data_IF_611502924721
#
_entry.id   IF_611502924721
#
_cell.length_a   1.000
_cell.length_b   1.000
_cell.length_c   1.000
_cell.angle_alpha   90.00
_cell.angle_beta   90.00
_cell.angle_gamma   90.00
#
_symmetry.space_group_name_H-M   'P 1'
#
loop_
_entity.id
_entity.type
_entity.pdbx_description
1 polymer ?
#
# COMPACT_ATOMS: atom_id res chain seq x y z
N UNK A 1 -45.96 13.50 24.15
CA UNK A 1 -44.96 13.99 23.86
C UNK A 1 -44.07 12.63 24.11
N UNK A 2 -43.94 11.72 23.64
CA UNK A 2 -42.47 10.51 24.10
C UNK A 2 -41.41 11.09 23.75
N UNK A 3 -40.84 11.53 24.65
CA UNK A 3 -39.16 11.90 25.06
C UNK A 3 -38.35 10.36 24.49
N UNK A 4 -37.58 10.63 23.21
CA UNK A 4 -36.87 9.49 22.51
C UNK A 4 -35.52 9.73 23.75
N UNK A 5 -35.69 8.99 24.37
CA UNK A 5 -34.12 9.01 25.66
C UNK A 5 -33.62 8.32 24.52
N UNK A 6 -32.48 9.65 24.21
CA UNK A 6 -31.19 8.77 22.92
C UNK A 6 -30.35 8.69 24.55
N UNK A 7 -29.50 6.88 24.03
CA UNK A 7 -29.17 6.25 24.96
C UNK A 7 -27.86 6.95 25.11
N UNK A 8 -27.02 7.08 26.52
CA UNK A 8 -26.38 7.83 27.27
C UNK A 8 -24.56 7.72 26.32
N UNK A 9 -24.85 6.21 26.22
CA UNK A 9 -23.18 5.78 24.78
C UNK A 9 -23.52 6.47 23.15
N UNK A 10 -24.77 6.78 23.09
CA UNK A 10 -25.07 7.48 21.62
C UNK A 10 -24.71 9.01 22.07
N UNK A 11 -24.52 9.57 22.71
CA UNK A 11 -24.36 10.95 23.33
C UNK A 11 -22.84 10.95 23.68
N UNK A 12 -22.47 10.29 24.03
CA UNK A 12 -20.80 10.21 23.95
C UNK A 12 -19.91 10.42 23.13
N UNK A 13 -20.74 9.14 22.11
CA UNK A 13 -20.12 8.50 20.91
C UNK A 13 -20.24 9.54 19.91
N UNK A 14 -21.23 10.88 19.50
CA UNK A 14 -21.50 12.04 18.56
C UNK A 14 -20.62 13.01 19.57
N UNK A 15 -20.28 12.68 21.19
CA UNK A 15 -19.36 14.05 21.52
C UNK A 15 -17.91 13.62 20.86
N UNK A 16 -17.66 12.85 21.16
CA UNK A 16 -15.84 12.45 20.48
C UNK A 16 -15.81 12.96 19.03
N UNK A 17 -16.44 12.68 18.26
CA UNK A 17 -16.46 12.87 16.51
C UNK A 17 -16.50 14.36 16.70
N UNK A 18 -17.70 14.93 16.93
CA UNK A 18 -17.56 16.45 17.28
C UNK A 18 -16.06 17.41 17.62
N UNK A 19 -16.22 16.65 18.93
CA UNK A 19 -14.57 17.14 19.72
C UNK A 19 -13.27 17.20 18.35
N UNK A 20 -12.84 16.07 18.14
CA UNK A 20 -11.98 15.48 17.10
C UNK A 20 -11.99 16.44 15.99
N UNK A 21 -13.21 16.72 15.04
CA UNK A 21 -13.73 17.45 14.38
C UNK A 21 -13.52 19.15 14.06
N UNK A 22 -14.21 19.66 15.57
CA UNK A 22 -13.74 20.82 15.57
C UNK A 22 -12.15 21.35 15.93
N UNK A 23 -11.50 20.45 16.48
CA UNK A 23 -9.90 20.86 16.86
C UNK A 23 -9.37 20.37 15.90
N UNK A 24 -9.55 19.44 14.84
CA UNK A 24 -9.30 19.48 13.56
C UNK A 24 -9.05 20.53 12.74
N UNK A 25 -10.01 20.90 12.34
CA UNK A 25 -11.18 22.60 11.59
C UNK A 25 -9.87 23.86 12.62
N UNK A 26 -9.65 24.09 13.93
CA UNK A 26 -8.82 24.48 14.69
C UNK A 26 -7.48 25.01 14.47
N UNK A 27 -6.95 23.32 14.19
CA UNK A 27 -5.34 23.72 13.89
C UNK A 27 -5.18 24.25 12.67
N UNK A 28 -6.44 23.70 11.22
CA UNK A 28 -6.48 23.85 10.06
C UNK A 28 -6.30 25.54 9.81
N UNK A 29 -7.12 26.13 10.82
CA UNK A 29 -7.23 27.57 11.14
C UNK A 29 -5.88 28.45 11.27
N UNK A 30 -5.32 27.57 12.36
CA UNK A 30 -3.80 27.65 13.07
C UNK A 30 -2.90 27.96 12.26
N UNK A 31 -2.53 27.12 11.99
CA UNK A 31 -1.26 26.20 10.73
C UNK A 31 -1.74 27.84 9.24
N UNK A 32 -3.56 28.04 9.12
CA UNK A 32 -3.19 29.12 7.97
C UNK A 32 -2.92 30.36 8.80
N UNK A 33 -3.31 30.63 10.05
CA UNK A 33 -3.15 32.22 10.43
C UNK A 33 -1.23 31.57 10.80
N UNK A 34 -0.51 30.74 11.55
CA UNK A 34 0.18 31.33 11.61
C UNK A 34 1.67 31.17 10.31
N UNK A 35 0.97 30.62 9.42
CA UNK A 35 1.66 30.82 8.13
C UNK A 35 1.87 32.09 7.22
N UNK A 36 0.60 32.61 7.11
CA UNK A 36 0.11 33.60 6.68
C UNK A 36 1.11 35.16 7.43
N UNK A 37 0.58 34.80 8.81
CA UNK A 37 1.04 35.80 9.56
C UNK A 37 2.60 35.75 9.37
N UNK A 38 3.48 34.83 9.68
CA UNK A 38 5.00 34.66 9.78
C UNK A 38 5.75 34.80 8.73
N UNK A 39 4.94 34.60 7.58
CA UNK A 39 5.68 35.17 5.95
C UNK A 39 5.59 35.99 5.35
N UNK A 40 4.01 37.15 6.07
CA UNK A 40 4.17 38.44 5.49
C UNK A 40 5.06 39.07 6.51
N UNK A 41 5.69 39.08 7.68
CA UNK A 41 6.39 39.47 8.38
C UNK A 41 8.18 39.24 7.61
N UNK A 42 7.92 38.07 7.32
CA UNK A 42 9.41 37.87 6.46
C UNK A 42 9.51 38.45 5.54
N UNK A 43 8.36 38.71 4.63
CA UNK A 43 8.55 39.51 3.36
C UNK A 43 9.00 40.65 3.58
N UNK A 44 8.22 41.26 4.71
CA UNK A 44 8.07 43.07 5.17
C UNK A 44 9.73 42.96 5.47
N UNK A 45 10.34 42.55 6.10
CA UNK A 45 11.41 42.29 6.44
C UNK A 45 12.59 41.83 5.54
N UNK A 46 12.46 41.33 4.29
CA UNK A 46 12.89 41.04 2.78
C UNK A 46 12.94 42.68 2.00
N UNK A 47 11.45 43.08 2.02
CA UNK A 47 11.36 44.32 1.33
C UNK A 47 11.44 45.68 1.48
N UNK A 48 12.48 45.53 3.21
CA UNK A 48 13.08 46.63 3.42
C UNK A 48 13.83 47.23 2.77
N UNK A 49 14.19 48.03 1.74
CA UNK A 49 15.07 48.72 0.52
C UNK A 49 16.17 49.99 1.36
N UNK A 50 17.38 49.34 1.50
CA UNK A 50 18.41 50.37 2.01
C UNK A 50 19.74 50.22 2.30
N UNK A 51 19.83 48.80 2.95
CA UNK A 51 21.30 48.23 2.99
C UNK A 51 21.45 46.33 2.95
N UNK A 52 22.64 46.60 3.08
CA UNK A 52 23.40 45.05 2.80
C UNK A 52 22.96 44.54 3.88
N UNK A 53 21.78 43.59 4.16
CA UNK A 53 21.65 42.73 5.56
C UNK A 53 22.80 42.85 6.54
N UNK A 54 22.95 42.84 7.83
CA UNK A 54 24.05 43.18 8.39
C UNK A 54 23.62 40.84 9.15
N UNK A 55 24.69 40.48 8.98
CA UNK A 55 24.80 39.35 9.65
C UNK A 55 23.32 38.61 10.88
N UNK A 56 23.08 39.86 11.74
CA UNK A 56 22.54 39.73 12.61
C UNK A 56 21.01 39.81 12.62
N UNK A 57 20.61 40.60 10.86
CA UNK A 57 19.45 40.56 10.35
C UNK A 57 19.01 39.45 9.90
N UNK A 58 19.88 38.68 9.30
CA UNK A 58 19.94 37.47 8.21
C UNK A 58 19.88 36.13 9.50
N UNK A 59 20.47 36.22 10.57
CA UNK A 59 20.52 35.09 11.61
C UNK A 59 18.80 35.38 11.63
N UNK A 60 18.23 36.49 12.73
CA UNK A 60 17.23 37.03 12.65
C UNK A 60 15.89 36.52 12.18
N UNK A 61 16.12 36.28 11.03
CA UNK A 61 15.27 35.53 10.14
C UNK A 61 15.18 34.12 9.62
N UNK A 62 16.33 33.55 9.62
CA UNK A 62 16.52 31.87 9.75
C UNK A 62 16.15 31.83 10.81
N UNK A 63 16.20 32.41 11.83
CA UNK A 63 15.20 31.57 13.39
C UNK A 63 13.98 31.88 13.01
N UNK A 64 13.77 33.27 12.31
CA UNK A 64 11.90 33.46 12.33
C UNK A 64 11.38 31.82 11.31
N UNK A 65 12.62 31.62 10.39
CA UNK A 65 11.70 31.03 9.46
C UNK A 65 11.87 29.41 9.99
N UNK A 66 13.13 29.10 10.90
CA UNK A 66 12.93 28.16 11.42
C UNK A 66 11.82 27.39 12.71
N UNK A 67 11.59 28.52 13.51
CA UNK A 67 10.44 28.72 14.05
C UNK A 67 8.81 28.79 13.69
N UNK A 68 8.96 28.98 12.12
CA UNK A 68 7.54 29.13 11.71
C UNK A 68 7.39 27.51 11.18
N UNK A 69 8.91 27.19 10.72
CA UNK A 69 8.90 25.88 10.58
C UNK A 69 8.27 24.29 11.50
N UNK A 70 8.58 24.65 12.74
CA UNK A 70 8.64 24.27 14.13
C UNK A 70 7.16 24.00 14.19
N UNK A 71 6.61 25.33 13.85
CA UNK A 71 5.29 25.58 14.75
C UNK A 71 4.48 24.62 13.63
N UNK A 72 4.47 24.81 12.49
CA UNK A 72 3.75 23.94 11.06
C UNK A 72 3.79 22.45 11.23
N UNK A 73 5.28 21.97 11.59
CA UNK A 73 5.12 20.83 11.77
C UNK A 73 4.21 20.06 12.76
N UNK A 74 4.29 20.74 14.18
CA UNK A 74 3.66 20.45 15.37
C UNK A 74 2.49 20.61 14.94
N UNK A 75 1.91 21.49 14.54
CA UNK A 75 0.31 21.66 14.60
C UNK A 75 -0.15 20.66 12.93
N UNK A 76 0.23 20.75 12.33
CA UNK A 76 0.49 19.48 10.84
C UNK A 76 0.19 18.06 11.66
N UNK A 77 1.14 17.87 12.90
CA UNK A 77 1.16 16.59 13.20
C UNK A 77 -0.09 16.34 14.08
N UNK A 78 -0.37 17.50 15.00
CA UNK A 78 -1.88 16.90 15.82
C UNK A 78 -3.27 16.64 14.86
N UNK A 79 -2.92 18.03 13.80
CA UNK A 79 -4.22 17.79 12.55
C UNK A 79 -3.97 16.41 11.95
N UNK A 80 -3.35 15.95 11.63
CA UNK A 80 -3.05 14.28 11.09
C UNK A 80 -3.86 14.03 12.39
N UNK A 81 -3.20 13.52 13.50
CA UNK A 81 -3.68 12.75 14.59
C UNK A 81 -4.91 13.03 14.97
N UNK A 82 -5.52 14.14 15.20
CA UNK A 82 -7.11 14.66 14.71
C UNK A 82 -7.79 13.85 14.09
N UNK A 83 -7.60 14.10 12.46
CA UNK A 83 -8.06 13.34 11.50
C UNK A 83 -8.01 12.21 11.20
N UNK A 84 -6.75 11.21 11.88
CA UNK A 84 -6.82 9.46 11.65
C UNK A 84 -7.97 9.30 12.59
N UNK A 85 -7.58 10.19 14.10
CA UNK A 85 -8.47 9.83 15.35
C UNK A 85 -10.32 9.51 14.88
N UNK A 86 -10.84 10.79 13.71
CA UNK A 86 -11.88 10.74 13.39
C UNK A 86 -12.18 9.59 12.56
N UNK A 87 -11.24 8.66 11.93
CA UNK A 87 -11.06 7.38 11.25
C UNK A 87 -11.86 5.93 11.95
N UNK A 88 -11.69 6.98 13.35
CA UNK A 88 -11.53 5.59 14.43
C UNK A 88 -12.55 5.45 15.25
N UNK A 89 -13.41 6.87 15.75
CA UNK A 89 -14.21 6.82 16.37
C UNK A 89 -15.87 5.46 15.61
N UNK A 90 -16.43 5.40 16.70
CA UNK A 90 -17.44 4.80 16.39
C UNK A 90 -17.17 3.65 15.99
N UNK A 91 -16.32 2.75 16.01
CA UNK A 91 -15.70 1.68 15.57
C UNK A 91 -15.89 1.61 14.09
N UNK A 92 -15.71 3.01 13.33
CA UNK A 92 -15.36 2.74 12.00
C UNK A 92 -14.47 2.03 11.36
N UNK A 93 -12.76 2.14 11.77
CA UNK A 93 -12.00 1.39 11.27
C UNK A 93 -12.33 -0.14 11.60
N UNK A 94 -12.91 -0.37 12.70
CA UNK A 94 -13.45 -2.09 13.00
C UNK A 94 -14.53 -2.11 11.84
N UNK A 95 -15.21 -1.48 11.63
CA UNK A 95 -16.34 -1.74 10.48
C UNK A 95 -15.29 -1.79 8.96
N UNK A 96 -14.96 -0.80 8.91
CA UNK A 96 -14.08 -0.37 7.50
C UNK A 96 -13.29 -1.60 7.39
N UNK A 97 -12.36 -2.37 8.35
CA UNK A 97 -11.55 -3.56 8.10
C UNK A 97 -12.63 -4.73 7.73
N UNK A 98 -13.44 -5.01 8.40
CA UNK A 98 -14.69 -5.84 8.34
C UNK A 98 -15.48 -5.26 6.81
N UNK A 99 -15.88 -4.60 6.23
CA UNK A 99 -15.89 -4.61 4.49
C UNK A 99 -15.37 -4.82 3.98
N UNK A 100 -14.33 -4.34 4.53
CA UNK A 100 -12.79 -5.30 3.62
C UNK A 100 -12.35 -6.72 3.33
N UNK A 101 -12.39 -7.15 4.59
CA UNK A 101 -12.34 -8.56 4.82
C UNK A 101 -13.59 -9.22 3.75
N UNK A 102 -14.78 -8.79 3.97
CA UNK A 102 -15.78 -9.57 3.12
C UNK A 102 -15.33 -8.89 1.86
N UNK A 103 -15.11 -8.06 1.41
CA UNK A 103 -14.38 -8.08 -0.04
C UNK A 103 -13.27 -8.80 -0.67
N UNK A 104 -12.43 -9.05 0.08
CA UNK A 104 -11.67 -9.77 0.27
C UNK A 104 -12.13 -11.43 -0.05
N UNK A 105 -12.70 -11.61 1.21
CA UNK A 105 -13.34 -13.15 0.83
C UNK A 105 -14.13 -13.40 -0.67
N UNK A 106 -15.07 -12.73 -1.01
CA UNK A 106 -15.33 -12.45 -2.19
C UNK A 106 -14.53 -12.46 -3.04
N UNK A 107 -13.46 -12.11 -3.36
CA UNK A 107 -12.39 -11.85 -4.34
C UNK A 107 -11.13 -12.96 -4.15
N UNK A 108 -11.37 -13.51 -3.28
CA UNK A 108 -10.49 -15.04 -2.87
C UNK A 108 -11.29 -15.91 -3.45
N UNK A 109 -12.74 -16.18 -2.96
CA UNK A 109 -13.57 -17.09 -3.43
C UNK A 109 -13.35 -17.42 -5.44
N UNK A 110 -13.62 -16.21 -5.77
CA UNK A 110 -13.87 -16.16 -7.43
C UNK A 110 -12.49 -16.20 -7.93
N UNK A 111 -11.41 -15.94 -7.47
CA UNK A 111 -9.64 -16.97 -7.81
C UNK A 111 -10.13 -18.15 -7.56
N UNK A 112 -10.20 -18.72 -6.75
CA UNK A 112 -10.19 -20.00 -6.19
C UNK A 112 -11.14 -20.35 -6.94
N UNK A 113 -12.12 -20.55 -7.61
CA UNK A 113 -12.93 -21.13 -8.33
C UNK A 113 -12.40 -20.77 -9.90
N UNK A 114 -12.09 -19.98 -10.63
CA UNK A 114 -11.23 -19.34 -11.62
C UNK A 114 -9.78 -20.46 -12.00
N UNK A 115 -9.30 -20.45 -10.68
CA UNK A 115 -8.09 -21.18 -10.69
C UNK A 115 -8.16 -22.58 -10.50
N UNK A 116 -8.95 -23.05 -9.86
CA UNK A 116 -9.55 -24.58 -9.80
C UNK A 116 -10.48 -25.17 -10.73
N UNK A 117 -10.92 -25.09 -11.87
CA UNK A 117 -11.83 -25.05 -12.49
C UNK A 117 -11.83 -27.29 -11.93
N UNK A 118 -13.26 -27.68 -12.16
CA UNK A 118 -13.18 -28.89 -12.07
C UNK A 118 -12.85 -30.15 -13.38
N UNK A 119 -12.89 -29.36 -15.01
CA UNK A 119 -12.00 -30.18 -15.78
C UNK A 119 -11.19 -29.56 -16.34
N UNK A 120 -9.90 -29.61 -16.20
CA UNK A 120 -9.26 -28.83 -16.80
C UNK A 120 -9.04 -29.05 -18.49
N UNK A 121 -9.74 -29.67 -19.20
CA UNK A 121 -9.69 -30.22 -20.09
C UNK A 121 -10.73 -29.61 -21.21
N UNK A 122 -11.55 -28.46 -20.54
CA UNK A 122 -12.60 -27.60 -20.89
C UNK A 122 -12.36 -26.24 -20.31
N UNK A 123 -10.92 -26.05 -19.27
CA UNK A 123 -11.11 -25.00 -19.17
C UNK A 123 -10.18 -24.06 -19.88
N UNK A 124 -10.12 -22.54 -20.33
CA UNK A 124 -9.53 -22.17 -20.77
C UNK A 124 -8.54 -21.41 -20.24
N UNK A 125 -7.26 -21.29 -20.77
CA UNK A 125 -6.23 -20.61 -19.61
C UNK A 125 -5.07 -19.56 -20.25
N UNK A 126 -4.95 -18.36 -20.01
CA UNK A 126 -3.93 -17.63 -20.17
C UNK A 126 -2.52 -18.15 -19.32
N UNK A 127 -1.31 -18.20 -20.67
CA UNK A 127 -0.05 -18.64 -19.92
C UNK A 127 0.82 -17.70 -19.46
N UNK A 128 1.55 -17.36 -19.09
CA UNK A 128 2.60 -16.76 -18.53
C UNK A 128 4.06 -17.03 -18.49
N UNK A 129 5.16 -16.44 -18.54
CA UNK A 129 6.27 -16.79 -18.36
C UNK A 129 6.93 -15.74 -16.86
N UNK A 130 7.97 -16.51 -16.51
CA UNK A 130 8.68 -15.89 -15.79
C UNK A 130 10.21 -15.29 -16.02
N UNK A 131 10.19 -14.98 -17.37
CA UNK A 131 11.33 -14.67 -18.43
C UNK A 131 11.73 -13.54 -18.67
N UNK A 132 11.29 -12.68 -18.22
CA UNK A 132 11.40 -10.91 -18.20
C UNK A 132 12.88 -10.67 -18.20
N UNK A 133 13.76 -10.20 -18.52
CA UNK A 133 15.07 -9.90 -18.42
C UNK A 133 14.96 -8.39 -17.08
N UNK A 134 14.49 -8.86 -16.12
CA UNK A 134 14.35 -7.66 -15.20
C UNK A 134 14.14 -8.38 -13.60
N UNK A 135 14.13 -7.65 -12.64
CA UNK A 135 14.49 -7.87 -11.07
C UNK A 135 13.08 -8.77 -11.12
N UNK A 136 12.80 -9.31 -9.48
CA UNK A 136 11.77 -10.05 -8.44
C UNK A 136 10.64 -8.98 -8.70
N UNK A 137 10.73 -7.88 -8.74
CA UNK A 137 9.24 -6.69 -8.75
C UNK A 137 8.75 -6.68 -10.07
N UNK A 138 9.98 -6.60 -10.59
CA UNK A 138 9.07 -6.51 -12.46
C UNK A 138 8.30 -7.51 -12.72
N UNK A 139 8.83 -9.03 -12.52
CA UNK A 139 7.99 -10.31 -13.05
C UNK A 139 6.73 -10.21 -12.01
N UNK A 140 6.91 -10.15 -10.88
CA UNK A 140 5.62 -10.37 -9.93
C UNK A 140 4.57 -8.78 -10.37
N UNK A 141 4.72 -8.25 -10.61
CA UNK A 141 3.54 -7.34 -11.53
C UNK A 141 3.96 -7.82 -13.02
N UNK A 142 4.47 -8.57 -13.54
CA UNK A 142 4.34 -8.88 -14.71
C UNK A 142 3.42 -9.89 -14.53
N UNK A 143 3.29 -11.03 -13.49
CA UNK A 143 2.23 -11.98 -13.40
C UNK A 143 1.18 -11.54 -12.68
N UNK A 144 1.20 -10.35 -11.95
CA UNK A 144 -0.16 -9.66 -11.23
C UNK A 144 -0.60 -9.14 -12.42
N UNK A 145 -0.68 -8.39 -13.39
CA UNK A 145 -0.81 -8.03 -14.69
C UNK A 145 -1.44 -8.71 -15.15
N UNK A 146 -0.84 -10.02 -15.36
CA UNK A 146 -1.47 -11.38 -16.68
C UNK A 146 -2.13 -11.94 -15.59
N UNK A 147 -2.07 -11.86 -14.56
CA UNK A 147 -3.88 -12.90 -13.45
C UNK A 147 -4.85 -11.73 -13.19
N UNK A 148 -4.44 -10.61 -13.38
CA UNK A 148 -5.99 -9.96 -14.27
C UNK A 148 -6.34 -9.71 -15.41
N UNK A 149 -5.76 -9.97 -16.63
CA UNK A 149 -6.12 -10.45 -17.53
C UNK A 149 -6.88 -12.11 -17.74
N UNK A 150 -6.46 -12.64 -16.68
CA UNK A 150 -6.82 -13.83 -16.41
C UNK A 150 -8.33 -14.09 -15.47
N UNK A 151 -8.33 -12.88 -14.86
CA UNK A 151 -9.18 -12.60 -13.84
C UNK A 151 -10.71 -11.85 -14.89
N UNK A 152 -10.40 -11.38 -15.71
CA UNK A 152 -11.50 -10.52 -16.31
C UNK A 152 -11.84 -11.12 -17.54
N UNK A 153 -11.31 -12.20 -18.02
CA UNK A 153 -11.39 -13.04 -19.52
C UNK A 153 -11.98 -14.17 -18.87
N UNK A 154 -12.00 -14.69 -17.69
CA UNK A 154 -12.27 -15.89 -17.41
C UNK A 154 -11.38 -17.65 -17.68
N UNK A 155 -10.18 -16.88 -18.09
CA UNK A 155 -8.81 -17.80 -18.08
C UNK A 155 -8.21 -18.28 -16.62
N UNK A 156 -7.73 -19.13 -16.85
CA UNK A 156 -7.17 -19.75 -15.51
C UNK A 156 -5.75 -19.64 -15.89
N UNK A 157 -5.03 -18.84 -14.98
CA UNK A 157 -3.44 -18.43 -15.31
C UNK A 157 -2.97 -19.50 -14.59
N UNK A 158 -1.58 -20.25 -15.39
CA UNK A 158 -1.13 -21.00 -15.67
C UNK A 158 0.33 -20.95 -16.54
N UNK A 159 1.72 -20.99 -15.43
CA UNK A 159 2.98 -20.78 -16.25
C UNK A 159 3.20 -21.55 -17.40
N UNK A 160 3.78 -20.97 -18.23
CA UNK A 160 4.39 -21.30 -19.59
C UNK A 160 5.47 -22.65 -19.05
N UNK A 161 6.14 -23.38 -20.14
CA UNK A 161 6.52 -24.91 -20.23
C UNK A 161 8.34 -24.37 -19.68
N UNK A 162 8.90 -22.92 -19.94
CA UNK A 162 10.25 -22.91 -19.70
C UNK A 162 10.29 -22.43 -18.78
N UNK A 163 11.73 -23.41 -18.64
CA UNK A 163 12.24 -23.76 -16.85
C UNK A 163 13.55 -23.25 -17.45
N UNK A 164 13.68 -21.85 -16.12
CA UNK A 164 14.39 -21.33 -15.48
C UNK A 164 15.11 -21.56 -14.17
N UNK A 165 16.48 -21.16 -13.98
CA UNK A 165 16.63 -20.87 -13.16
C UNK A 165 15.54 -20.25 -11.63
N UNK A 166 14.98 -18.79 -12.00
CA UNK A 166 14.36 -18.46 -11.39
C UNK A 166 12.81 -19.20 -11.29
N UNK A 167 12.15 -19.87 -12.56
CA UNK A 167 10.89 -20.22 -12.32
C UNK A 167 11.11 -22.10 -11.61
N UNK A 168 12.70 -22.40 -11.59
CA UNK A 168 12.71 -23.16 -10.22
C UNK A 168 12.84 -22.71 -8.96
N UNK A 169 13.10 -21.44 -8.66
CA UNK A 169 13.04 -20.86 -7.73
C UNK A 169 11.91 -20.56 -7.22
N UNK A 170 10.55 -19.79 -7.83
CA UNK A 170 9.48 -19.62 -7.59
C UNK A 170 8.36 -20.83 -7.27
N UNK A 171 8.52 -21.72 -7.79
CA UNK A 171 8.08 -23.22 -7.96
C UNK A 171 8.62 -23.96 -6.70
N UNK A 172 9.78 -23.70 -5.79
CA UNK A 172 10.52 -24.19 -4.74
C UNK A 172 9.57 -23.54 -3.54
N UNK A 173 9.06 -21.88 -3.69
CA UNK A 173 8.63 -21.14 -2.60
C UNK A 173 7.51 -21.08 -2.51
N UNK A 174 6.87 -20.77 -3.75
CA UNK A 174 5.44 -20.41 -3.70
C UNK A 174 4.55 -21.81 -4.22
N UNK A 175 3.12 -21.54 -3.57
CA UNK A 175 2.18 -22.78 -3.85
C UNK A 175 1.48 -22.52 -5.72
N UNK A 176 1.83 -23.80 -6.35
CA UNK A 176 1.03 -23.58 -7.82
C UNK A 176 0.25 -22.79 -7.78
N UNK A 177 0.04 -21.97 -9.15
CA UNK A 177 -0.62 -21.15 -9.33
C UNK A 177 -2.37 -21.70 -9.24
N UNK A 178 -3.07 -23.08 -9.75
CA UNK A 178 -4.23 -23.83 -9.88
C UNK A 178 -3.59 -25.19 -8.83
N UNK A 179 -4.42 -26.10 -7.71
CA UNK A 179 -4.43 -27.38 -7.51
C UNK A 179 -4.83 -28.20 -8.26
N UNK A 180 -5.56 -27.77 -9.65
CA UNK A 180 -6.45 -28.92 -10.27
C UNK A 180 -5.99 -28.88 -11.52
N UNK A 181 -5.21 -27.63 -11.91
CA UNK A 181 -4.40 -27.31 -13.61
C UNK A 181 -2.94 -27.31 -13.67
N UNK A 182 -1.75 -28.38 -13.23
CA UNK A 182 -1.10 -27.78 -12.59
C UNK A 182 0.15 -27.99 -13.82
N UNK A 183 -0.30 -28.88 -15.28
CA UNK A 183 0.39 -29.60 -16.24
C UNK A 183 -0.64 -29.40 -17.80
N UNK A 184 -0.36 -28.41 -18.32
CA UNK A 184 -0.75 -27.92 -19.43
C UNK A 184 0.02 -29.16 -20.20
N UNK A 185 -0.76 -30.54 -20.44
CA UNK A 185 0.30 -30.77 -21.81
C UNK A 185 -0.65 -30.20 -23.10
N UNK A 186 0.55 -29.39 -23.32
CA UNK A 186 -0.04 -28.97 -24.47
C UNK A 186 0.84 -29.54 -25.56
N UNK A 187 0.34 -30.74 -26.11
CA UNK A 187 0.46 -31.41 -27.26
C UNK A 187 0.51 -30.61 -28.57
N UNK A 188 -0.53 -29.03 -28.09
CA UNK A 188 -1.18 -28.24 -29.53
C UNK A 188 -0.08 -27.25 -29.45
N UNK A 189 0.57 -27.08 -30.78
CA UNK A 189 0.59 -25.65 -31.38
C UNK A 189 2.06 -25.48 -31.05
N UNK A 190 3.42 -25.13 -31.93
CA UNK A 190 4.41 -24.26 -31.90
C UNK A 190 4.18 -23.26 -32.04
N UNK A 191 2.31 -22.19 -32.09
CA UNK A 191 2.34 -20.95 -31.86
C UNK A 191 0.95 -20.81 -31.23
N UNK A 192 1.68 -20.80 -30.15
CA UNK A 192 0.20 -20.02 -29.00
C UNK A 192 0.30 -18.64 -29.33
N UNK A 193 -1.02 -18.12 -29.95
CA UNK A 193 -1.69 -16.62 -29.70
C UNK A 193 -1.65 -15.79 -28.64
N UNK A 194 -0.92 -14.47 -28.83
CA UNK A 194 -0.85 -13.15 -28.06
C UNK A 194 -2.58 -13.26 -27.35
N UNK A 195 -2.49 -13.05 -26.02
CA UNK A 195 -3.72 -12.18 -25.65
C UNK A 195 -3.99 -10.87 -26.10
N UNK A 196 -5.19 -10.91 -26.55
CA UNK A 196 -5.83 -9.48 -27.26
C UNK A 196 -6.33 -8.57 -26.72
N UNK A 197 -6.62 -9.11 -24.90
CA UNK A 197 -7.56 -8.40 -24.22
C UNK A 197 -9.36 -8.46 -24.72
N UNK A 198 -9.27 -9.41 -25.49
CA UNK A 198 -10.87 -9.31 -25.87
C UNK A 198 -11.63 -10.78 -25.24
N UNK A 199 -13.14 -10.76 -25.20
CA UNK A 199 -14.08 -11.30 -24.53
C UNK A 199 -13.40 -12.80 -23.58
N UNK A 200 -14.78 -13.36 -22.67
CA UNK A 200 -14.87 -15.11 -22.64
C UNK A 200 -14.95 -15.13 -23.76
N UNK A 201 -15.59 -14.98 -24.85
CA UNK A 201 -15.96 -15.51 -25.89
C UNK A 201 -15.45 -16.34 -26.99
N UNK A 202 -14.40 -16.03 -26.63
CA UNK A 202 -13.06 -16.38 -27.89
C UNK A 202 -12.89 -17.69 -27.71
N UNK A 203 -13.26 -18.82 -29.13
CA UNK A 203 -13.17 -20.35 -28.87
C UNK A 203 -11.73 -20.58 -28.46
N UNK A 204 -11.06 -19.35 -28.72
CA UNK A 204 -9.04 -19.76 -28.45
C UNK A 204 -8.80 -20.53 -26.90
N UNK A 205 -8.44 -21.82 -26.79
CA UNK A 205 -8.70 -22.80 -25.65
C UNK A 205 -7.42 -21.82 -24.54
N UNK A 206 -6.24 -21.57 -25.64
CA UNK A 206 -4.57 -21.41 -24.47
C UNK A 206 -4.32 -19.86 -25.34
N UNK A 207 -4.10 -19.21 -24.95
CA UNK A 207 -3.51 -17.99 -25.17
C UNK A 207 -2.24 -17.37 -24.11
N UNK A 208 -1.31 -16.75 -24.87
CA UNK A 208 0.23 -16.20 -23.84
C UNK A 208 -0.74 -14.73 -23.74
N UNK A 209 0.10 -14.67 -22.73
CA UNK A 209 -0.09 -13.24 -21.63
C UNK A 209 1.32 -12.30 -22.15
N UNK A 210 0.95 -11.81 -23.15
CA UNK A 210 2.70 -10.66 -23.04
C UNK A 210 2.69 -9.10 -22.40
N UNK A 211 4.15 -8.65 -22.27
CA UNK A 211 4.11 -7.59 -21.79
C UNK A 211 3.07 -6.65 -21.74
N UNK A 212 2.94 -5.59 -20.47
CA UNK A 212 1.70 -4.74 -20.81
C UNK A 212 1.61 -3.70 -21.62
N UNK A 213 2.88 -3.62 -22.25
CA UNK A 213 3.28 -2.28 -23.21
C UNK A 213 3.26 -2.78 -24.33
N UNK A 214 2.97 -4.06 -24.61
CA UNK A 214 2.17 -4.36 -26.08
C UNK A 214 0.91 -4.01 -26.24
N UNK A 215 0.38 -4.35 -25.16
CA UNK A 215 -1.31 -4.34 -24.95
C UNK A 215 -1.96 -2.55 -26.05
N UNK A 216 -3.36 -3.43 -26.56
CA UNK A 216 -3.60 -2.29 -27.22
C UNK A 216 -4.30 -0.99 -25.97
N UNK A 217 -4.08 0.08 -25.80
CA UNK A 217 -4.57 0.97 -24.91
C UNK A 217 -6.03 1.22 -24.94
N UNK A 218 -6.55 0.50 -26.03
CA UNK A 218 -8.43 0.23 -26.31
C UNK A 218 -8.46 -1.01 -25.32
N UNK A 219 -8.24 -1.89 -24.58
CA UNK A 219 -8.29 -2.78 -23.24
C UNK A 219 -8.60 -1.62 -22.17
N UNK A 220 -10.01 -1.69 -21.34
CA UNK A 220 -10.31 -0.94 -20.92
C UNK A 220 -10.10 -2.15 -19.06
N UNK A 221 -9.59 -3.35 -19.17
CA UNK A 221 -8.99 -3.94 -17.87
C UNK A 221 -7.67 -3.77 -17.74
N UNK A 222 -7.17 -3.03 -18.41
CA UNK A 222 -5.87 -2.72 -17.98
C UNK A 222 -6.03 -1.79 -16.73
N UNK A 223 -4.61 -1.91 -15.86
CA UNK A 223 -4.17 -1.08 -14.45
C UNK A 223 -4.19 0.11 -15.15
N UNK A 224 -5.36 0.92 -14.23
CA UNK A 224 -5.42 0.98 -12.86
C UNK A 224 -6.85 0.39 -12.93
N UNK A 225 -7.65 -0.47 -13.65
CA UNK A 225 -8.82 -1.15 -13.50
C UNK A 225 -8.86 -1.95 -12.31
N UNK A 226 -10.47 -1.51 -11.95
CA UNK A 226 -10.60 -2.87 -11.10
C UNK A 226 -12.34 -3.58 -11.05
N UNK A 227 -12.79 -4.19 -10.74
CA UNK A 227 -14.14 -4.93 -11.51
C UNK A 227 -15.40 -3.97 -11.00
N UNK A 228 -15.92 -4.13 -11.46
CA UNK A 228 -16.95 -2.89 -11.69
C UNK A 228 -17.98 -2.88 -10.59
N UNK A 229 -18.49 -4.23 -10.11
CA UNK A 229 -18.75 -4.78 -8.76
C UNK A 229 -18.78 -4.56 -7.41
N UNK A 230 -17.14 -3.88 -7.44
CA UNK A 230 -16.19 -3.84 -6.23
C UNK A 230 -15.84 -2.32 -6.11
N UNK A 231 -15.88 -1.90 -7.38
CA UNK A 231 -15.35 -0.36 -7.61
C UNK A 231 -16.09 0.85 -6.22
N UNK A 232 -17.48 0.67 -6.12
CA UNK A 232 -18.24 1.50 -5.14
C UNK A 232 -18.10 1.08 -4.08
N UNK A 233 -17.68 -0.01 -3.17
CA UNK A 233 -17.17 -0.09 -1.80
C UNK A 233 -15.78 -0.33 -1.72
N UNK A 234 -15.18 -0.79 -2.44
CA UNK A 234 -13.69 -0.36 -2.68
C UNK A 234 -13.48 1.51 -2.02
N UNK A 235 -14.35 2.58 -3.42
CA UNK A 235 -13.83 4.09 -3.41
C UNK A 235 -14.52 4.51 -1.75
N UNK A 236 -15.46 3.82 -1.37
CA UNK A 236 -15.90 3.93 -0.33
C UNK A 236 -14.54 3.52 1.37
N UNK A 237 -14.16 2.74 0.98
CA UNK A 237 -13.24 1.92 2.10
C UNK A 237 -11.77 2.32 2.04
N UNK A 238 -11.22 2.44 0.50
CA UNK A 238 -9.97 1.83 0.51
C UNK A 238 -9.92 3.42 -0.36
N UNK A 239 -8.69 3.97 0.09
CA UNK A 239 -7.94 5.27 -0.60
C UNK A 239 -7.34 5.37 -1.93
N UNK A 240 -6.85 4.30 -2.28
CA UNK A 240 -6.59 3.73 -3.56
C UNK A 240 -6.78 1.99 -4.22
N UNK A 241 -8.19 1.96 -4.46
CA UNK A 241 -8.99 0.66 -4.84
C UNK A 241 -8.47 -0.43 -5.76
N UNK A 242 -7.62 0.22 -6.73
CA UNK A 242 -6.77 -0.14 -7.24
C UNK A 242 -5.61 -0.82 -6.39
N UNK A 243 -4.89 -0.54 -5.69
CA UNK A 243 -3.81 -1.12 -4.92
C UNK A 243 -4.02 -2.46 -4.10
N UNK A 244 -5.58 -2.25 -3.76
CA UNK A 244 -6.06 -3.43 -2.74
C UNK A 244 -6.64 -4.44 -3.37
N UNK A 245 -7.23 -4.09 -4.95
CA UNK A 245 -7.39 -5.37 -5.71
C UNK A 245 -6.24 -5.86 -6.09
N UNK A 246 -5.14 -5.55 -6.60
CA UNK A 246 -4.01 -5.70 -7.43
C UNK A 246 -3.15 -6.72 -6.12
N UNK A 247 -3.33 -6.58 -5.47
CA UNK A 247 -2.43 -6.84 -3.74
C UNK A 247 -3.23 -8.07 -3.61
N UNK A 248 -4.33 -8.33 -3.85
CA UNK A 248 -4.69 -9.77 -3.41
C UNK A 248 -4.57 -10.71 -4.64
N UNK A 249 -4.79 -10.10 -6.19
CA UNK A 249 -3.79 -11.20 -6.82
C UNK A 249 -2.47 -11.42 -6.48
N UNK A 250 -1.64 -10.26 -6.09
CA UNK A 250 -0.07 -10.57 -6.11
C UNK A 250 -0.57 -11.69 -4.51
N UNK A 251 -1.06 -11.56 -4.05
CA UNK A 251 -1.23 -11.62 -2.59
C UNK A 251 -1.47 -13.91 -2.83
N UNK A 252 -2.63 -14.02 -3.82
CA UNK A 252 -2.56 -15.39 -3.74
C UNK A 252 -1.41 -15.56 -4.63
N UNK A 253 -1.27 -14.89 -6.04
CA UNK A 253 0.29 -16.02 -6.86
C UNK A 253 1.58 -16.14 -6.08
N UNK A 254 1.83 -15.32 -4.68
CA UNK A 254 2.70 -15.37 -3.65
C UNK A 254 2.55 -16.26 -2.40
N UNK A 255 1.53 -16.99 -2.32
CA UNK A 255 1.33 -18.09 -1.21
C UNK A 255 2.20 -19.00 -1.17
N UNK A 256 3.13 -18.65 -0.18
CA UNK A 256 4.38 -19.34 0.49
C UNK A 256 3.96 -21.11 0.47
N UNK A 257 4.94 -21.91 0.16
CA UNK A 257 4.69 -23.23 0.82
C UNK A 257 5.13 -23.59 2.34
N UNK A 258 4.60 -24.16 2.48
CA UNK A 258 5.18 -24.52 4.10
C UNK A 258 6.27 -24.87 4.66
N UNK A 259 7.30 -25.28 3.62
CA UNK A 259 9.07 -25.07 4.44
C UNK A 259 9.40 -22.97 4.28
N UNK A 260 8.89 -22.63 3.03
CA UNK A 260 9.15 -20.71 3.21
C UNK A 260 8.88 -20.27 4.15
N UNK A 261 7.14 -20.67 4.32
CA UNK A 261 6.51 -19.90 5.41
C UNK A 261 7.01 -20.00 7.20
N UNK A 262 7.37 -21.40 7.21
CA UNK A 262 8.57 -21.54 8.57
C UNK A 262 9.71 -20.66 8.30
N UNK A 263 10.33 -20.60 7.71
CA UNK A 263 11.14 -19.92 7.01
C UNK A 263 11.24 -18.38 7.05
N UNK A 264 10.38 -17.81 6.85
CA UNK A 264 9.61 -16.37 6.89
C UNK A 264 9.17 -16.06 8.20
N UNK A 265 8.27 -17.17 9.13
CA UNK A 265 7.57 -16.93 10.52
C UNK A 265 8.98 -16.74 11.21
N UNK A 266 9.82 -17.55 11.33
CA UNK A 266 11.02 -18.28 12.14
C UNK A 266 12.08 -16.75 11.96
N UNK A 267 12.17 -16.03 10.98
CA UNK A 267 12.71 -14.83 10.46
C UNK A 267 12.18 -13.81 11.62
N UNK A 268 10.88 -13.88 11.17
CA UNK A 268 10.34 -12.51 11.99
C UNK A 268 10.25 -12.56 13.08
N UNK A 269 10.17 -13.90 14.34
CA UNK A 269 10.12 -14.16 15.06
C UNK A 269 11.74 -13.63 15.81
N UNK A 270 12.49 -13.75 15.16
CA UNK A 270 14.26 -13.40 15.41
C UNK A 270 14.32 -12.57 15.61
N UNK A 271 13.57 -12.15 14.42
CA UNK A 271 14.07 -10.09 14.66
C UNK A 271 13.02 -9.35 15.20
N UNK A 272 12.41 -10.35 15.89
CA UNK A 272 10.93 -9.38 16.88
C UNK A 272 10.24 -8.50 16.31
N UNK A 273 9.58 -8.72 14.84
CA UNK A 273 9.03 -8.24 14.11
C UNK A 273 7.31 -8.37 14.29
N UNK A 274 7.17 -9.71 14.74
CA UNK A 274 5.59 -10.18 15.52
C UNK A 274 5.72 -10.75 17.19
N UNK A 275 4.11 -10.82 16.94
CA UNK A 275 4.05 -11.62 18.47
C UNK A 275 3.50 -9.99 19.55
N UNK A 276 3.40 -10.27 20.65
CA UNK A 276 3.26 -9.45 21.74
C UNK A 276 3.94 -8.34 22.27
N UNK A 277 4.87 -8.62 22.24
CA UNK A 277 6.02 -7.38 22.44
C UNK A 277 6.75 -6.83 21.18
N UNK A 278 5.95 -7.00 20.14
CA UNK A 278 6.66 -5.93 19.03
C UNK A 278 6.50 -4.55 19.08
N UNK A 279 7.76 -3.92 18.86
CA UNK A 279 7.92 -2.63 18.71
C UNK A 279 7.37 -2.11 17.54
N UNK A 280 6.71 -0.90 17.79
CA UNK A 280 6.41 -0.44 16.20
C UNK A 280 7.35 0.29 15.31
N UNK A 281 7.35 -0.76 13.75
CA UNK A 281 8.27 -0.51 13.09
C UNK A 281 7.76 0.47 12.07
N UNK A 282 9.08 0.59 11.49
CA UNK A 282 8.94 0.99 9.90
C UNK A 282 9.90 0.73 9.08
N UNK A 283 9.36 0.32 7.78
CA UNK A 283 10.48 -0.48 6.71
C UNK A 283 11.25 0.72 6.01
N UNK A 284 12.01 0.52 5.62
CA UNK A 284 12.86 1.44 4.93
C UNK A 284 13.80 0.64 3.61
N UNK A 285 13.65 1.09 2.39
CA UNK A 285 14.00 0.20 1.40
C UNK A 285 14.73 1.23 0.67
N UNK A 286 15.96 0.97 0.63
CA UNK A 286 17.03 2.07 -0.40
C UNK A 286 17.62 1.41 -1.10
N UNK A 287 16.70 1.66 -2.38
CA UNK A 287 17.64 0.88 -3.33
C UNK A 287 18.29 1.85 -3.98
N UNK A 288 19.60 1.46 -4.40
CA UNK A 288 20.32 2.61 -4.99
C UNK A 288 21.52 1.53 -6.27
N UNK A 289 22.34 1.39 -6.64
CA UNK A 289 23.75 0.59 -7.52
C UNK A 289 22.80 1.24 -8.89
N UNK A 290 22.44 0.06 -9.92
CA UNK A 290 22.41 0.01 -10.90
C UNK A 290 20.62 1.10 -11.76
N UNK A 291 20.10 1.00 -10.47
CA UNK A 291 19.16 2.01 -10.70
C UNK A 291 19.03 3.84 -10.65
N UNK A 292 20.12 4.17 -10.02
CA UNK A 292 20.80 5.24 -10.54
C UNK A 292 20.67 5.72 -11.36
N UNK A 293 20.46 6.91 -11.87
CA UNK A 293 20.25 8.10 -13.26
C UNK A 293 19.71 7.36 -14.20
N UNK A 294 18.97 6.06 -14.02
CA UNK A 294 18.26 5.36 -15.37
C UNK A 294 16.98 5.52 -15.07
N UNK A 295 16.10 4.46 -13.71
CA UNK A 295 15.10 4.69 -13.43
C UNK A 295 14.60 5.81 -11.99
N UNK A 296 15.61 5.56 -11.15
CA UNK A 296 15.50 6.89 -10.01
C UNK A 296 16.74 7.77 -9.72
N UNK A 297 16.54 8.95 -8.95
CA UNK A 297 17.85 9.04 -8.36
C UNK A 297 17.95 9.03 -7.01
N UNK A 298 19.39 9.26 -6.70
CA UNK A 298 20.02 8.98 -5.80
C UNK A 298 19.13 9.91 -4.39
N UNK A 299 19.06 9.37 -3.34
CA UNK A 299 18.31 9.70 -2.33
C UNK A 299 19.57 9.53 -1.07
N UNK A 300 20.06 10.45 -0.30
CA UNK A 300 21.17 10.34 0.89
C UNK A 300 20.04 9.40 2.14
N UNK A 301 20.51 8.86 3.14
CA UNK A 301 20.16 8.11 3.89
C UNK A 301 18.88 9.16 4.93
N UNK A 302 19.94 10.31 5.27
CA UNK A 302 19.15 11.40 6.32
C UNK A 302 17.63 11.28 5.71
N UNK A 303 17.07 11.80 4.47
CA UNK A 303 16.33 12.07 4.13
C UNK A 303 15.22 10.99 4.36
N UNK A 304 15.54 9.55 4.35
CA UNK A 304 14.52 8.99 4.75
C UNK A 304 14.07 8.68 5.84
N UNK A 305 15.13 8.87 7.11
CA UNK A 305 15.02 8.83 8.31
C UNK A 305 14.60 10.33 8.69
N UNK A 306 14.47 11.45 8.07
CA UNK A 306 13.65 12.67 7.85
C UNK A 306 11.70 11.91 8.46
N UNK A 307 11.61 11.12 7.62
CA UNK A 307 10.31 10.73 7.28
C UNK A 307 10.02 9.84 8.11
N UNK A 308 11.09 8.43 8.79
CA UNK A 308 11.22 7.70 9.93
C UNK A 308 10.65 8.46 11.21
N UNK A 309 11.25 9.43 11.51
CA UNK A 309 11.32 10.31 12.84
C UNK A 309 9.48 10.74 12.85
N UNK A 310 9.54 11.64 11.96
CA UNK A 310 7.76 11.98 11.83
C UNK A 310 6.93 11.35 12.00
N UNK A 311 7.31 10.27 11.48
CA UNK A 311 6.36 8.52 11.86
C UNK A 311 6.22 8.21 13.38
N UNK A 312 7.45 8.10 13.28
CA UNK A 312 7.43 8.04 15.21
C UNK A 312 6.54 8.75 16.01
N UNK A 313 7.03 10.17 15.58
CA UNK A 313 6.77 11.38 16.47
C UNK A 313 4.80 11.20 16.40
N UNK A 314 4.33 10.83 15.18
CA UNK A 314 3.07 10.78 14.85
C UNK A 314 2.48 9.61 15.91
N UNK A 315 2.95 8.47 15.84
CA UNK A 315 2.66 7.67 17.07
C UNK A 315 2.82 8.16 18.28
N UNK A 316 3.84 8.67 18.61
CA UNK A 316 4.26 9.01 19.89
C UNK A 316 2.69 10.11 20.39
N UNK A 317 2.24 11.01 19.62
CA UNK A 317 1.42 11.82 19.40
C UNK A 317 0.13 11.08 19.96
N UNK A 318 -0.32 10.54 18.88
CA UNK A 318 -1.28 9.31 18.96
C UNK A 318 -1.52 8.76 20.44
N UNK A 319 -0.69 8.45 21.22
CA UNK A 319 -0.53 7.39 21.80
C UNK A 319 -0.76 8.49 23.33
N UNK A 320 0.23 9.27 23.37
CA UNK A 320 -0.57 10.72 24.80
C UNK A 320 -2.01 11.25 24.20
N UNK A 321 -2.39 11.38 23.30
CA UNK A 321 -3.97 11.87 22.86
C UNK A 321 -4.76 10.69 23.51
N UNK A 322 -4.57 9.54 23.07
CA UNK A 322 -5.40 8.05 23.94
C UNK A 322 -5.39 8.56 25.07
N UNK A 323 -4.09 8.50 26.10
CA UNK A 323 -3.80 8.91 27.57
C UNK A 323 -4.37 9.65 27.68
N UNK A 324 -5.00 10.94 27.31
CA UNK A 324 -5.65 11.89 27.81
C UNK A 324 -6.73 11.47 28.10
N UNK A 325 -7.49 10.32 27.17
CA UNK A 325 -8.84 10.40 27.25
C UNK A 325 -8.98 8.80 27.96
N UNK A 326 -8.70 8.38 28.73
CA UNK A 326 -8.94 7.25 29.42
C UNK A 326 -7.90 6.03 29.15
N UNK A 327 -7.27 5.49 30.17
CA UNK A 327 -6.82 4.16 30.71
C UNK A 327 -5.66 3.32 29.50
N UNK A 328 -4.60 3.22 30.14
CA UNK A 328 -3.30 2.14 30.25
C UNK A 328 -2.96 1.94 28.99
N UNK A 329 -1.87 1.74 28.40
CA UNK A 329 -1.42 1.15 27.41
C UNK A 329 -0.01 1.52 27.96
N UNK A 330 0.89 -0.05 27.65
CA UNK A 330 2.18 -0.25 28.28
C UNK A 330 3.39 0.47 27.68
N UNK A 331 3.87 1.26 28.44
CA UNK A 331 5.38 2.07 27.46
C UNK A 331 6.04 1.15 27.41
N UNK A 332 6.63 1.34 26.04
CA UNK A 332 7.97 0.46 25.40
C UNK A 332 8.72 1.39 24.38
N UNK A 333 10.01 1.65 24.70
CA UNK A 333 11.08 2.40 24.18
C UNK A 333 11.19 1.87 22.42
N UNK A 334 11.18 2.95 21.95
CA UNK A 334 11.32 2.50 20.66
C UNK A 334 12.70 2.35 20.15
N UNK A 335 12.57 1.66 19.40
CA UNK A 335 13.99 1.07 18.64
C UNK A 335 14.34 1.05 16.67
N UNK A 336 14.59 2.19 16.30
CA UNK A 336 15.04 2.42 15.05
C UNK A 336 15.61 0.92 14.49
N UNK A 337 15.09 0.26 13.41
CA UNK A 337 16.16 -1.20 13.13
C UNK A 337 16.45 -0.91 11.30
N UNK A 338 17.14 -0.39 11.03
CA UNK A 338 17.07 -0.68 9.54
C UNK A 338 17.61 -2.12 9.78
N UNK A 339 16.43 -2.65 8.46
CA UNK A 339 16.91 -4.08 8.11
C UNK A 339 17.69 -3.73 6.56
N UNK A 340 19.00 -3.90 6.50
CA UNK A 340 19.49 -4.12 5.10
C UNK A 340 18.85 -5.32 4.66
N UNK A 341 18.46 -5.31 3.63
CA UNK A 341 18.49 -5.87 2.07
C UNK A 341 19.20 -5.33 1.56
N UNK A 342 20.73 -5.71 1.86
CA UNK A 342 22.04 -6.20 0.88
C UNK A 342 21.41 -7.10 -0.34
N UNK A 343 21.34 -6.59 -0.90
CA UNK A 343 21.66 -7.43 -2.71
C UNK A 343 23.08 -6.74 -2.73
N UNK A 344 23.76 -6.96 -2.39
CA UNK A 344 25.25 -7.50 -3.17
C UNK A 344 24.90 -8.30 -4.28
N UNK A 345 24.99 -7.38 -5.51
CA UNK A 345 25.34 -7.97 -6.74
C UNK A 345 26.42 -7.38 -7.55
#
# INVERSE_FOLDING_TARGET
MSFFTIPLNTLKVQSSHELLRRRAIHFAREIRNAASGQLRIINETLRQSGAQKSSKEVDNLLNKVDTLNEWLEEMTLHLQVDLEGLGRVNGMAESRRSELDQLARRVWHRIDKLQNPSDCSKAKFLMVGLTRPCAFGCNVHHLAYCFQMAYVSGRTLVFDNVKTAYDSWWKANFLPLSKTCNQLNITDSENIPLFDGTNETSTIRVTLCDYIGSMSNSVKSLPPAIPRDLASNLERLHEVPFIWYIGHLTAYLMRPTLAFEQLLNSTLEAYKLVGVNRNPVVGVHVRRTDKINNEAAFYPLHEYITHVERRFQFWQSQRQLLWKTDVSLLLTNYTIRCIPFVCVS
#
